data_IF_145668965221
#
_entry.id   IF_145668965221
#
_cell.length_a   1.000
_cell.length_b   1.000
_cell.length_c   1.000
_cell.angle_alpha   90.00
_cell.angle_beta   90.00
_cell.angle_gamma   90.00
#
_symmetry.space_group_name_H-M   'P 1'
#
loop_
_entity.id
_entity.type
_entity.pdbx_description
1 polymer ?
#
# COMPACT_ATOMS: atom_id res chain seq x y z
N UNK A 1 8.75 2.65 -2.13
CA UNK A 1 7.17 2.59 -2.31
C UNK A 1 6.03 2.28 -1.35
N UNK A 2 5.12 2.39 -1.17
CA UNK A 2 4.20 3.12 -0.07
C UNK A 2 4.57 2.46 1.36
N UNK A 3 4.92 2.98 2.39
CA UNK A 3 5.53 2.49 4.08
C UNK A 3 4.41 2.81 4.85
N UNK A 4 4.39 1.84 5.79
CA UNK A 4 3.23 2.09 7.26
C UNK A 4 4.86 2.92 8.15
N UNK A 5 4.17 3.73 8.61
CA UNK A 5 4.92 4.54 10.09
C UNK A 5 3.98 4.63 11.12
N UNK A 6 5.00 4.09 11.90
CA UNK A 6 4.20 4.52 13.59
C UNK A 6 4.07 5.92 13.78
N UNK A 7 4.02 6.77 14.37
CA UNK A 7 4.30 8.05 14.46
C UNK A 7 3.84 8.44 16.52
N UNK A 8 4.46 8.91 17.47
CA UNK A 8 4.35 9.00 18.55
C UNK A 8 3.34 10.24 18.67
N UNK A 9 2.07 9.67 19.30
CA UNK A 9 1.35 10.86 19.58
C UNK A 9 1.63 12.12 20.00
N UNK A 10 2.65 12.55 20.66
CA UNK A 10 3.36 13.70 21.82
C UNK A 10 3.99 14.51 20.71
N UNK A 11 4.57 13.82 19.71
CA UNK A 11 5.36 14.28 18.64
C UNK A 11 4.41 14.83 17.62
N UNK A 12 3.35 14.18 17.37
CA UNK A 12 2.37 14.55 16.32
C UNK A 12 1.53 15.57 17.13
N UNK A 13 1.12 16.26 17.73
CA UNK A 13 0.23 17.17 19.06
C UNK A 13 1.16 18.10 18.60
N UNK A 14 2.92 18.06 18.84
CA UNK A 14 3.17 19.44 17.97
C UNK A 14 3.99 20.04 17.47
N UNK A 15 3.12 18.99 16.11
CA UNK A 15 3.41 19.36 14.56
C UNK A 15 2.00 20.11 14.10
N UNK A 16 1.47 21.19 15.09
CA UNK A 16 0.42 22.06 15.38
C UNK A 16 0.31 23.14 14.90
N UNK A 17 2.48 23.83 15.27
CA UNK A 17 2.43 25.21 14.72
C UNK A 17 3.05 25.03 13.34
N UNK A 18 2.73 26.48 13.00
CA UNK A 18 3.06 26.94 11.29
C UNK A 18 3.92 26.05 11.02
N UNK A 19 4.97 26.22 11.38
CA UNK A 19 6.34 25.56 10.11
C UNK A 19 6.30 23.56 10.02
N UNK A 20 6.31 22.99 11.15
CA UNK A 20 5.81 21.71 10.93
C UNK A 20 4.68 21.09 10.70
N UNK A 21 3.60 21.93 10.75
CA UNK A 21 2.42 21.78 10.41
C UNK A 21 2.16 21.63 8.42
N UNK A 22 3.07 22.94 7.96
CA UNK A 22 3.39 22.98 6.49
C UNK A 22 4.09 21.86 5.75
N UNK A 23 5.29 21.32 6.82
CA UNK A 23 5.82 20.05 6.01
C UNK A 23 4.92 19.09 6.48
N UNK A 24 4.75 18.55 7.81
CA UNK A 24 4.74 16.81 8.05
C UNK A 24 2.73 16.85 7.04
N UNK A 25 2.13 17.65 6.65
CA UNK A 25 0.89 17.48 5.84
C UNK A 25 1.33 17.11 4.72
N UNK A 26 2.47 17.47 3.87
CA UNK A 26 2.74 16.80 2.78
C UNK A 26 3.41 15.77 2.77
N UNK A 27 4.20 15.26 3.62
CA UNK A 27 4.83 14.39 3.26
C UNK A 27 3.98 12.88 4.21
N UNK A 28 2.61 13.20 4.14
CA UNK A 28 1.85 12.23 4.58
C UNK A 28 0.72 11.78 4.01
N UNK A 29 0.30 10.83 3.37
CA UNK A 29 -0.96 10.18 2.58
C UNK A 29 -0.75 9.76 0.97
N UNK A 30 -2.10 9.54 0.45
CA UNK A 30 -1.83 9.66 -0.53
C UNK A 30 -0.84 10.13 -2.11
N UNK A 31 0.00 9.46 -2.52
CA UNK A 31 1.03 10.18 -3.48
C UNK A 31 2.49 9.74 -2.51
N UNK A 32 2.32 10.47 -1.35
CA UNK A 32 3.63 10.42 -0.64
C UNK A 32 4.60 9.30 0.11
N UNK A 33 3.89 8.15 0.08
CA UNK A 33 4.86 6.83 0.02
C UNK A 33 4.81 6.22 1.44
N UNK A 34 4.09 7.43 2.42
CA UNK A 34 4.29 7.19 3.74
C UNK A 34 2.74 7.17 4.31
N UNK A 35 2.51 6.49 4.53
CA UNK A 35 1.18 5.75 5.40
C UNK A 35 1.23 5.78 6.82
N UNK A 36 0.33 6.51 7.62
CA UNK A 36 0.13 6.18 8.94
C UNK A 36 -0.27 4.78 9.72
N UNK A 37 0.67 4.30 10.54
CA UNK A 37 -0.43 2.71 11.49
C UNK A 37 -1.32 3.48 12.14
N UNK A 38 -2.52 3.39 12.38
CA UNK A 38 -3.40 3.89 13.13
C UNK A 38 -3.26 1.92 14.78
N UNK A 39 -1.73 2.83 15.88
CA UNK A 39 -1.47 1.94 16.61
C UNK A 39 -1.60 3.00 17.76
N UNK A 40 -2.19 3.12 18.73
CA UNK A 40 -3.19 1.61 18.67
C UNK A 40 -4.43 2.36 18.26
N UNK A 41 -5.76 1.72 18.12
CA UNK A 41 -6.65 1.87 17.73
C UNK A 41 -7.05 3.16 18.47
N UNK A 42 -6.62 3.58 19.19
CA UNK A 42 -6.98 5.05 20.23
C UNK A 42 -5.81 6.11 19.70
N UNK A 43 -4.78 6.12 18.44
CA UNK A 43 -4.00 6.83 18.08
C UNK A 43 -4.50 7.91 18.15
N UNK A 44 -5.06 8.61 17.41
CA UNK A 44 -5.49 9.96 17.19
C UNK A 44 -6.26 10.63 18.40
N UNK A 45 -6.53 9.30 19.30
CA UNK A 45 -7.32 10.19 20.95
C UNK A 45 -5.83 10.58 21.43
N UNK A 46 -4.85 9.81 21.41
CA UNK A 46 -3.63 9.70 22.21
C UNK A 46 -2.99 10.79 21.80
N UNK A 47 -3.37 11.76 20.56
CA UNK A 47 -2.96 12.81 19.80
C UNK A 47 -3.50 14.00 20.70
N UNK A 48 -4.88 13.67 20.44
CA UNK A 48 -5.54 15.09 21.18
C UNK A 48 -5.22 15.06 22.43
N UNK A 49 -4.94 14.29 23.44
CA UNK A 49 -4.90 14.22 24.89
C UNK A 49 -3.64 14.46 24.97
N UNK A 50 -2.33 14.48 24.28
CA UNK A 50 -0.92 15.14 24.29
C UNK A 50 -1.21 16.45 23.59
N UNK A 51 -2.19 16.88 23.34
CA UNK A 51 -2.50 18.55 22.81
C UNK A 51 -2.87 19.79 23.81
N UNK A 52 -1.66 20.81 23.74
CA UNK A 52 -1.76 21.70 24.70
C UNK A 52 -2.88 22.96 23.94
N UNK A 53 -4.26 23.11 24.49
CA UNK A 53 -5.16 23.57 23.92
C UNK A 53 -5.08 24.99 23.94
N UNK A 54 -3.85 25.72 24.10
CA UNK A 54 -3.90 27.02 24.48
C UNK A 54 -3.77 28.01 22.93
N UNK A 55 -4.21 27.42 21.64
CA UNK A 55 -3.96 28.30 20.68
C UNK A 55 -5.36 27.62 19.87
N UNK A 56 -6.26 28.36 19.47
CA UNK A 56 -7.70 27.96 18.59
C UNK A 56 -7.17 27.72 17.44
N UNK A 57 -6.15 28.32 16.75
CA UNK A 57 -4.95 28.47 15.28
C UNK A 57 -4.67 27.04 15.46
N UNK A 58 -3.55 26.66 16.72
CA UNK A 58 -2.83 25.43 16.38
C UNK A 58 -3.67 24.34 16.27
N UNK A 59 -5.05 24.88 17.41
CA UNK A 59 -6.54 23.19 17.32
C UNK A 59 -6.41 22.96 15.93
N UNK A 60 -6.98 24.01 14.74
CA UNK A 60 -7.35 24.08 13.64
C UNK A 60 -6.54 23.39 12.50
N UNK A 61 -4.85 23.66 12.93
CA UNK A 61 -3.93 22.98 12.58
C UNK A 61 -3.44 21.42 12.97
N UNK A 62 -3.88 20.89 14.27
CA UNK A 62 -3.29 19.71 14.38
C UNK A 62 -4.97 18.90 13.67
N UNK A 63 -6.63 19.68 13.90
CA UNK A 63 -7.65 18.77 13.09
C UNK A 63 -7.58 18.71 11.64
N UNK A 64 -7.09 20.05 10.81
CA UNK A 64 -6.37 19.82 9.80
C UNK A 64 -5.36 18.47 9.11
N UNK A 65 -4.28 18.32 10.00
CA UNK A 65 -3.54 17.68 9.67
C UNK A 65 -4.30 15.48 10.28
N UNK A 66 -4.61 15.36 10.84
CA UNK A 66 -5.22 14.32 11.65
C UNK A 66 -6.44 14.34 10.95
N UNK A 67 -7.01 15.10 10.08
CA UNK A 67 -7.84 14.55 8.74
C UNK A 67 -6.97 14.27 7.68
N UNK A 68 -5.82 14.56 7.80
CA UNK A 68 -5.36 14.43 6.44
C UNK A 68 -4.70 13.02 6.77
N UNK A 69 -3.51 12.67 8.03
CA UNK A 69 -2.72 11.65 8.27
C UNK A 69 -4.14 10.15 8.06
N UNK A 70 -5.58 10.45 8.94
CA UNK A 70 -6.34 9.30 8.65
C UNK A 70 -7.13 8.88 7.66
N UNK A 71 -6.83 9.65 6.68
CA UNK A 71 -7.09 9.36 5.15
C UNK A 71 -7.02 7.95 4.66
N UNK A 72 -5.95 7.96 5.50
CA UNK A 72 -5.29 6.80 4.60
C UNK A 72 -4.12 6.30 5.72
N UNK A 73 -4.66 5.22 6.71
CA UNK A 73 -3.88 4.91 7.54
C UNK A 73 -3.98 2.87 7.57
N UNK A 74 -3.08 2.21 7.75
CA UNK A 74 -2.76 1.18 8.59
C UNK A 74 -3.54 0.10 9.63
N UNK A 75 -4.52 0.19 9.13
CA UNK A 75 -5.59 -0.45 10.62
C UNK A 75 -5.09 -1.72 10.63
N UNK A 76 -4.30 -1.80 11.57
CA UNK A 76 -3.65 -3.10 12.33
C UNK A 76 -4.92 -4.09 13.11
N UNK A 77 -5.50 -5.04 12.72
CA UNK A 77 -6.28 -6.25 13.41
C UNK A 77 -5.98 -6.60 15.03
N UNK A 78 -4.46 -7.28 14.92
CA UNK A 78 -3.84 -8.06 15.89
C UNK A 78 -2.76 -7.21 16.30
N UNK A 79 -2.78 -6.06 16.95
CA UNK A 79 -1.41 -5.38 17.28
C UNK A 79 -1.62 -5.91 18.87
N UNK A 80 -0.43 -5.98 19.78
CA UNK A 80 -0.97 -5.86 21.12
C UNK A 80 -0.55 -4.63 21.71
N UNK A 81 -1.03 -4.41 22.85
CA UNK A 81 -1.06 -3.13 23.86
C UNK A 81 -0.93 -3.55 24.88
N UNK A 82 0.38 -3.71 25.50
CA UNK A 82 0.34 -3.08 27.23
C UNK A 82 0.20 -2.13 28.00
N UNK A 83 -0.72 -2.03 28.70
CA UNK A 83 -1.35 -0.60 29.83
C UNK A 83 -0.01 -0.97 30.32
N UNK A 84 0.38 -1.68 31.24
CA UNK A 84 1.37 -1.46 32.58
C UNK A 84 2.94 -0.91 31.47
N UNK A 85 2.99 -0.68 30.41
CA UNK A 85 3.82 0.21 29.98
C UNK A 85 3.35 2.01 29.97
N UNK A 86 4.85 2.57 30.50
CA UNK A 86 4.90 3.91 30.81
C UNK A 86 4.26 4.64 29.37
N UNK A 87 5.57 4.50 28.32
CA UNK A 87 5.47 4.47 27.06
C UNK A 87 4.55 4.61 25.98
N UNK A 88 4.40 5.33 24.91
CA UNK A 88 3.68 4.90 23.23
C UNK A 88 4.97 4.36 23.10
N UNK A 89 6.41 4.80 23.17
CA UNK A 89 7.29 4.27 22.00
C UNK A 89 7.86 2.76 22.38
N UNK A 90 7.23 2.64 24.31
CA UNK A 90 8.04 0.51 24.07
C UNK A 90 6.29 0.21 23.70
N UNK A 91 5.59 0.51 23.59
CA UNK A 91 4.21 -0.47 22.93
C UNK A 91 4.91 -0.43 21.83
N UNK A 92 5.01 0.60 20.90
CA UNK A 92 5.55 0.61 19.55
C UNK A 92 6.51 -0.44 19.29
N UNK A 93 7.38 -0.44 20.43
CA UNK A 93 8.97 -1.52 19.94
C UNK A 93 8.39 -2.88 20.33
N UNK A 94 7.66 -3.19 20.70
CA UNK A 94 7.24 -4.40 21.07
C UNK A 94 6.36 -4.92 19.75
N UNK A 95 5.04 -3.90 19.34
CA UNK A 95 4.67 -4.30 18.02
C UNK A 95 5.56 -4.83 16.95
N UNK A 96 6.65 -3.44 16.71
CA UNK A 96 7.36 -3.60 16.09
C UNK A 96 8.32 -4.59 15.63
N UNK A 97 8.87 -5.05 17.10
CA UNK A 97 9.60 -6.74 17.13
C UNK A 97 8.29 -7.87 16.29
N UNK A 98 7.13 -7.92 16.43
CA UNK A 98 5.92 -9.04 16.13
C UNK A 98 5.76 -8.58 14.78
N UNK A 99 5.61 -7.21 14.12
CA UNK A 99 5.51 -6.58 13.07
C UNK A 99 5.91 -5.65 12.94
N UNK A 100 6.91 -5.75 11.48
CA UNK A 100 7.51 -4.57 11.28
C UNK A 100 6.75 -3.30 10.88
N UNK A 101 7.05 -2.06 11.65
CA UNK A 101 6.97 -1.14 10.92
C UNK A 101 7.82 -0.55 9.89
N UNK A 102 7.56 0.26 8.80
CA UNK A 102 8.72 0.44 8.04
C UNK A 102 9.65 1.14 8.82
N UNK A 103 8.97 2.32 9.53
CA UNK A 103 10.17 2.68 10.68
C UNK A 103 9.11 3.40 12.02
N UNK A 104 9.74 3.61 13.04
CA UNK A 104 9.01 4.57 14.27
C UNK A 104 9.40 5.72 14.05
N UNK A 105 8.47 6.68 14.24
CA UNK A 105 8.96 8.13 14.55
C UNK A 105 8.82 8.90 15.98
N UNK A 106 9.49 9.44 16.35
CA UNK A 106 9.14 9.60 18.14
C UNK A 106 10.04 10.71 18.32
N UNK A 107 10.10 11.64 19.50
CA UNK A 107 10.47 12.57 19.96
C UNK A 107 12.26 12.31 20.62
N UNK A 108 12.27 10.98 20.82
CA UNK A 108 13.85 10.47 21.43
C UNK A 108 13.94 9.29 20.76
N UNK A 109 15.29 8.84 21.00
CA UNK A 109 15.63 7.48 20.22
C UNK A 109 16.47 7.67 21.32
N UNK A 110 16.47 7.33 22.39
CA UNK A 110 17.46 7.04 23.79
C UNK A 110 18.58 5.47 23.40
N UNK A 111 18.22 4.88 22.82
CA UNK A 111 19.46 3.68 22.42
C UNK A 111 19.37 3.69 20.81
N UNK A 112 19.92 4.69 20.02
CA UNK A 112 20.21 4.47 18.68
C UNK A 112 20.44 3.68 17.93
N UNK A 113 18.56 3.24 17.91
CA UNK A 113 18.27 2.20 16.91
C UNK A 113 17.27 2.25 15.53
N UNK A 114 18.32 1.38 15.27
CA UNK A 114 18.25 2.08 13.87
C UNK A 114 16.84 2.37 12.98
N UNK A 115 15.61 1.77 13.42
CA UNK A 115 14.20 1.85 13.14
C UNK A 115 13.43 2.78 13.58
N UNK A 116 14.59 3.77 14.67
CA UNK A 116 13.51 4.64 15.22
C UNK A 116 14.00 6.38 14.50
N UNK A 117 13.35 7.14 13.88
CA UNK A 117 13.44 8.52 13.39
C UNK A 117 13.12 9.84 14.32
N UNK A 118 13.87 10.14 15.16
CA UNK A 118 13.63 11.90 15.70
C UNK A 118 13.65 13.18 14.52
N UNK A 119 12.62 14.13 15.07
CA UNK A 119 12.57 15.22 14.14
C UNK A 119 14.06 15.81 13.94
N UNK A 120 14.72 16.10 14.50
CA UNK A 120 16.37 16.45 14.64
C UNK A 120 16.83 15.52 12.93
N UNK A 121 16.73 13.75 12.83
CA UNK A 121 17.65 13.08 12.06
C UNK A 121 16.75 14.06 10.74
N UNK A 122 15.75 14.34 10.66
CA UNK A 122 15.01 15.05 9.76
C UNK A 122 16.04 16.61 9.16
N UNK A 123 16.79 16.70 9.56
CA UNK A 123 17.38 17.80 8.99
C UNK A 123 18.33 17.54 8.25
N UNK A 124 18.88 16.39 7.79
CA UNK A 124 19.99 15.99 6.68
C UNK A 124 19.43 15.51 5.29
N UNK A 125 20.67 15.20 4.65
CA UNK A 125 20.08 15.23 3.28
C UNK A 125 20.14 13.06 3.41
N UNK A 126 19.10 12.60 1.82
CA UNK A 126 19.47 11.12 1.92
C UNK A 126 19.14 10.31 3.67
N UNK A 127 18.30 10.76 4.23
CA UNK A 127 17.93 9.92 5.05
C UNK A 127 17.01 8.79 4.87
N UNK A 128 17.60 7.80 5.89
CA UNK A 128 17.12 6.18 5.31
C UNK A 128 15.64 6.36 5.98
N UNK A 129 14.92 5.96 5.21
CA UNK A 129 13.15 5.64 5.51
C UNK A 129 12.88 6.93 5.52
N UNK A 130 12.97 8.00 5.73
CA UNK A 130 12.46 9.16 4.99
C UNK A 130 12.53 9.55 3.64
N UNK A 131 13.27 9.56 3.00
CA UNK A 131 13.52 9.58 1.55
C UNK A 131 13.06 8.74 0.77
N UNK A 132 11.71 8.42 0.60
CA UNK A 132 10.82 7.44 -0.10
C UNK A 132 10.80 7.92 -1.33
N UNK A 133 11.81 7.51 -2.29
CA UNK A 133 11.81 7.91 -3.99
C UNK A 133 10.77 7.35 -4.36
N UNK A 134 10.20 8.34 -5.40
CA UNK A 134 9.04 8.44 -6.32
C UNK A 134 8.86 6.95 -7.19
N UNK A 135 9.59 7.25 -7.25
CA UNK A 135 10.34 5.70 -8.52
C UNK A 135 11.36 5.10 -8.53
N UNK A 136 11.44 3.40 -8.70
CA UNK A 136 12.79 2.95 -8.71
C UNK A 136 12.61 2.26 -9.56
N UNK A 137 14.09 1.57 -10.48
CA UNK A 137 14.15 0.76 -11.34
C UNK A 137 14.29 -0.66 -10.34
N UNK A 138 13.79 -1.77 -11.06
CA UNK A 138 13.85 -3.01 -10.54
C UNK A 138 14.24 -3.82 -11.60
N UNK A 139 14.61 -5.14 -11.21
CA UNK A 139 14.88 -6.53 -12.38
C UNK A 139 13.98 -6.74 -12.64
N UNK A 140 12.64 -7.12 -13.81
CA UNK A 140 12.04 -7.91 -13.85
C UNK A 140 11.63 -9.12 -13.65
N UNK A 141 12.37 -9.52 -12.31
CA UNK A 141 12.15 -10.95 -11.77
C UNK A 141 11.22 -10.53 -10.65
N UNK A 142 10.52 -11.73 -10.48
CA UNK A 142 9.29 -11.63 -9.53
C UNK A 142 9.83 -11.38 -7.84
N UNK A 143 10.87 -11.90 -7.48
CA UNK A 143 10.93 -11.18 -6.30
C UNK A 143 11.28 -10.22 -6.04
N UNK A 144 12.12 -9.61 -7.20
CA UNK A 144 12.43 -8.04 -7.00
C UNK A 144 11.34 -7.06 -7.13
N UNK A 145 10.13 -7.74 -8.47
CA UNK A 145 9.43 -6.94 -8.40
C UNK A 145 8.40 -6.84 -6.78
N UNK A 146 7.99 -8.29 -6.39
CA UNK A 146 7.51 -8.44 -5.53
C UNK A 146 8.09 -7.45 -3.84
N UNK A 147 9.50 -7.55 -4.01
CA UNK A 147 10.08 -6.88 -2.81
C UNK A 147 9.60 -4.90 -2.75
N UNK A 148 9.77 -4.82 -3.56
CA UNK A 148 9.89 -3.16 -4.50
C UNK A 148 8.46 -2.71 -3.71
N UNK A 149 7.12 -3.69 -3.55
CA UNK A 149 6.12 -3.12 -3.39
C UNK A 149 5.44 -3.83 -2.21
N UNK A 150 6.64 -4.81 -1.05
CA UNK A 150 6.15 -5.63 -0.07
C UNK A 150 4.96 -5.16 0.87
N UNK A 151 5.47 -3.76 1.31
CA UNK A 151 5.35 -3.27 2.42
C UNK A 151 3.83 -2.79 2.06
N UNK A 152 3.40 -2.44 1.05
CA UNK A 152 2.05 -1.89 0.35
C UNK A 152 1.00 -2.84 0.20
N UNK A 153 1.59 -4.27 -0.19
CA UNK A 153 0.76 -5.51 -0.24
C UNK A 153 0.55 -6.26 1.57
N UNK A 154 1.47 -5.97 1.99
CA UNK A 154 1.36 -6.68 3.18
C UNK A 154 0.64 -5.83 4.27
N UNK A 155 0.44 -4.72 4.06
CA UNK A 155 -0.86 -4.07 4.52
C UNK A 155 -2.16 -3.44 4.22
N UNK A 156 -2.42 -3.60 3.02
CA UNK A 156 -3.65 -3.45 2.35
C UNK A 156 -4.37 -4.25 2.88
N UNK A 157 -6.02 -3.55 2.75
CA UNK A 157 -7.29 -4.08 2.73
C UNK A 157 -8.18 -4.73 1.60
N UNK A 158 -7.50 -3.60 0.70
CA UNK A 158 -8.52 -4.64 -1.16
C UNK A 158 -6.87 -4.32 -2.14
N UNK A 159 -7.05 -4.91 -2.85
CA UNK A 159 -6.02 -4.88 -3.94
C UNK A 159 -6.59 -5.16 -5.30
N UNK A 160 -5.98 -4.48 -6.39
CA UNK A 160 -6.52 -4.75 -7.73
C UNK A 160 -4.81 -4.83 -8.39
N UNK A 161 -4.75 -5.94 -9.33
CA UNK A 161 -3.60 -6.28 -10.00
C UNK A 161 -4.38 -5.35 -11.96
N UNK A 162 -3.87 -4.84 -12.51
CA UNK A 162 -4.31 -4.34 -13.36
C UNK A 162 -3.13 -4.60 -14.44
N UNK A 163 -3.60 -4.80 -15.53
CA UNK A 163 -1.92 -5.11 -16.95
C UNK A 163 -3.40 -5.83 -18.35
N UNK A 164 -3.25 -5.25 -19.34
CA UNK A 164 -4.26 -5.91 -20.59
C UNK A 164 -3.86 -7.07 -20.85
N UNK A 165 -2.61 -7.29 -20.75
CA UNK A 165 -2.01 -8.60 -21.16
C UNK A 165 -2.14 -9.95 -19.91
N UNK A 166 -2.83 -10.04 -18.81
CA UNK A 166 -2.60 -11.06 -17.86
C UNK A 166 -3.57 -12.25 -18.69
N UNK A 167 -4.90 -12.06 -19.28
CA UNK A 167 -5.66 -12.61 -20.16
C UNK A 167 -4.63 -13.91 -21.04
N UNK A 168 -3.59 -13.13 -21.17
CA UNK A 168 -2.60 -14.33 -22.47
C UNK A 168 -1.76 -15.17 -21.02
N UNK A 169 -1.75 -14.99 -20.04
CA UNK A 169 -1.29 -16.19 -19.02
C UNK A 169 -0.11 -16.45 -18.96
N UNK A 170 0.99 -15.99 -19.68
CA UNK A 170 2.47 -15.71 -19.92
C UNK A 170 2.74 -16.92 -18.44
N UNK A 171 4.24 -17.44 -18.73
CA UNK A 171 4.79 -17.97 -17.43
C UNK A 171 5.20 -16.91 -16.74
N UNK A 172 5.80 -15.57 -16.82
CA UNK A 172 6.48 -14.75 -16.14
C UNK A 172 5.32 -13.63 -15.72
N UNK A 173 3.91 -13.95 -16.25
CA UNK A 173 2.52 -13.61 -14.77
C UNK A 173 2.38 -14.58 -14.04
N UNK A 174 2.66 -15.53 -14.28
CA UNK A 174 2.34 -16.82 -13.41
C UNK A 174 3.73 -16.27 -12.12
N UNK A 175 4.85 -16.27 -12.42
CA UNK A 175 5.62 -15.90 -11.40
C UNK A 175 5.43 -15.18 -11.07
N UNK A 176 5.49 -13.68 -11.55
CA UNK A 176 5.14 -12.62 -10.66
C UNK A 176 4.04 -12.79 -9.63
N UNK A 177 2.76 -12.79 -9.89
CA UNK A 177 1.34 -12.62 -9.50
C UNK A 177 1.53 -13.93 -8.25
N UNK A 178 2.62 -15.13 -8.72
CA UNK A 178 2.39 -15.59 -7.51
C UNK A 178 3.15 -15.22 -6.43
N UNK A 179 4.39 -14.53 -6.63
CA UNK A 179 4.89 -13.67 -5.82
C UNK A 179 3.88 -12.78 -5.01
N UNK A 180 3.54 -12.04 -5.42
CA UNK A 180 2.14 -10.87 -5.18
C UNK A 180 1.62 -12.12 -4.34
N UNK A 181 0.61 -12.72 -4.59
CA UNK A 181 -0.38 -13.48 -4.09
C UNK A 181 0.52 -14.28 -2.39
N UNK A 182 1.52 -14.58 -2.90
CA UNK A 182 2.08 -14.93 -1.47
C UNK A 182 2.21 -13.95 -0.19
N UNK A 183 2.90 -12.38 -0.85
CA UNK A 183 2.40 -11.77 0.41
C UNK A 183 1.29 -11.69 0.56
N UNK A 184 0.57 -11.77 -0.01
CA UNK A 184 -0.99 -11.49 0.09
C UNK A 184 -1.58 -12.40 1.32
N UNK A 185 -1.42 -13.95 1.07
CA UNK A 185 -1.69 -15.06 2.20
C UNK A 185 -0.88 -14.95 2.71
N UNK A 186 0.59 -14.46 3.33
CA UNK A 186 1.62 -14.15 4.54
C UNK A 186 0.67 -13.89 5.90
N UNK A 187 1.27 -14.01 6.91
CA UNK A 187 0.41 -13.37 7.97
C UNK A 187 0.75 -12.26 8.48
N UNK A 188 -0.32 -11.29 8.45
CA UNK A 188 -0.30 -9.42 8.17
C UNK A 188 -0.72 -8.92 9.56
N UNK A 189 -0.52 -8.05 10.32
CA UNK A 189 -1.26 -7.45 10.70
C UNK A 189 -2.20 -6.47 10.77
N UNK A 190 -2.88 -6.85 9.40
CA UNK A 190 -4.04 -6.28 9.10
C UNK A 190 -5.12 -7.52 8.40
N UNK A 191 -4.67 -8.66 8.55
CA UNK A 191 -5.39 -9.74 8.59
C UNK A 191 -5.51 -9.98 6.46
N UNK A 192 -6.17 -10.85 6.17
CA UNK A 192 -6.10 -10.91 4.40
C UNK A 192 -6.77 -10.34 3.92
N UNK A 193 -6.37 -9.55 3.01
CA UNK A 193 -7.51 -8.60 1.92
C UNK A 193 -8.65 -9.27 1.93
N UNK A 194 -9.80 -8.07 2.03
CA UNK A 194 -11.48 -8.63 1.81
C UNK A 194 -11.79 -8.18 0.31
N UNK A 195 -10.82 -8.18 -0.64
CA UNK A 195 -11.25 -8.30 -1.88
C UNK A 195 -9.52 -7.71 -2.68
N UNK A 196 -9.84 -9.22 -3.80
CA UNK A 196 -8.64 -9.14 -4.46
C UNK A 196 -9.27 -9.13 -5.99
N UNK A 197 -8.76 -8.06 -6.53
CA UNK A 197 -8.99 -8.32 -8.15
C UNK A 197 -7.66 -8.21 -9.56
N UNK A 198 -8.68 -8.84 -10.45
CA UNK A 198 -7.53 -9.06 -11.15
C UNK A 198 -8.47 -8.37 -12.82
N UNK A 199 -7.55 -7.36 -13.69
CA UNK A 199 -8.51 -7.04 -14.24
C UNK A 199 -6.93 -6.43 -15.73
N UNK A 200 -8.04 -7.08 -16.57
CA UNK A 200 -7.12 -7.35 -18.09
C UNK A 200 -7.83 -6.81 -19.08
N UNK A 201 -7.66 -7.71 -20.64
CA UNK A 201 -8.94 -7.09 -21.60
C UNK A 201 -9.37 -8.65 -22.14
N UNK A 202 -10.49 -8.46 -22.74
CA UNK A 202 -11.07 -9.48 -23.16
C UNK A 202 -10.67 -10.35 -24.56
N UNK A 203 -9.26 -10.76 -24.87
CA UNK A 203 -8.61 -10.95 -25.70
C UNK A 203 -9.11 -11.99 -26.47
N UNK A 204 -10.06 -12.80 -25.72
CA UNK A 204 -10.59 -13.95 -26.76
C UNK A 204 -9.99 -15.12 -25.48
N UNK A 205 -10.11 -15.08 -24.23
CA UNK A 205 -8.89 -15.65 -23.75
C UNK A 205 -10.43 -16.21 -22.76
N UNK A 206 -10.85 -17.87 -22.94
CA UNK A 206 -12.02 -18.36 -22.50
C UNK A 206 -11.84 -18.53 -20.84
N UNK A 207 -13.08 -18.55 -20.26
CA UNK A 207 -13.21 -18.33 -18.52
C UNK A 207 -12.68 -19.74 -18.21
N UNK A 208 -12.75 -20.74 -19.19
CA UNK A 208 -11.81 -22.11 -18.47
C UNK A 208 -10.20 -22.08 -18.88
N UNK A 209 -9.80 -21.34 -19.67
CA UNK A 209 -8.76 -21.24 -19.84
C UNK A 209 -7.31 -20.21 -18.52
N UNK A 210 -8.82 -19.24 -18.38
CA UNK A 210 -8.62 -18.19 -17.16
C UNK A 210 -8.52 -18.82 -15.99
N UNK A 211 -9.43 -19.82 -15.88
CA UNK A 211 -9.95 -20.20 -14.53
C UNK A 211 -8.80 -21.45 -14.28
N UNK A 212 -8.19 -22.18 -15.20
CA UNK A 212 -7.15 -23.21 -15.28
C UNK A 212 -5.90 -22.95 -14.85
N UNK A 213 -5.79 -21.29 -15.29
CA UNK A 213 -4.36 -20.85 -14.67
C UNK A 213 -4.15 -20.32 -13.40
N UNK A 214 -4.78 -19.38 -13.16
CA UNK A 214 -5.32 -18.69 -12.31
C UNK A 214 -5.94 -19.48 -10.80
N UNK A 215 -6.53 -20.46 -10.91
CA UNK A 215 -6.67 -22.00 -9.78
C UNK A 215 -4.74 -21.91 -9.20
N UNK A 216 -3.84 -22.26 -10.16
CA UNK A 216 -2.83 -22.82 -10.11
C UNK A 216 -2.17 -21.40 -9.41
N UNK A 217 -2.07 -20.79 -9.12
CA UNK A 217 -1.54 -19.27 -8.76
C UNK A 217 -2.40 -18.46 -7.31
N UNK A 218 -3.74 -18.61 -7.18
CA UNK A 218 -4.08 -18.38 -6.39
C UNK A 218 -4.33 -19.36 -5.27
N UNK A 219 -3.45 -18.70 -4.06
CA UNK A 219 -3.02 -19.83 -3.03
C UNK A 219 -4.85 -20.25 -2.32
N UNK A 220 -4.23 -21.19 -1.62
CA UNK A 220 -5.92 -21.81 -1.30
C UNK A 220 -6.17 -21.22 0.40
N UNK A 221 -7.56 -20.96 -0.12
CA UNK A 221 -8.02 -19.76 0.89
C UNK A 221 -8.41 -18.06 0.61
N UNK A 222 -7.62 -18.31 -0.66
CA UNK A 222 -7.67 -17.13 -1.35
C UNK A 222 -8.96 -17.09 -2.16
N UNK A 223 -9.23 -15.77 -2.26
CA UNK A 223 -10.93 -16.27 -3.95
C UNK A 223 -9.96 -14.52 -4.20
N UNK A 224 -10.33 -14.60 -5.75
CA UNK A 224 -10.30 -13.26 -6.72
C UNK A 224 -11.22 -13.34 -7.58
N UNK A 225 -11.31 -11.78 -7.76
CA UNK A 225 -12.52 -11.99 -9.21
C UNK A 225 -11.69 -11.17 -10.46
N UNK A 226 -11.39 -11.70 -11.24
CA UNK A 226 -11.37 -11.75 -12.82
C UNK A 226 -12.35 -10.75 -13.87
N UNK A 227 -11.81 -9.52 -13.82
CA UNK A 227 -12.74 -8.59 -14.67
C UNK A 227 -11.47 -8.93 -16.40
N UNK A 228 -12.57 -9.02 -17.46
CA UNK A 228 -12.34 -8.73 -18.57
C UNK A 228 -12.71 -7.68 -19.31
N UNK A 229 -12.07 -6.89 -19.71
CA UNK A 229 -12.52 -5.61 -20.44
C UNK A 229 -13.03 -5.45 -21.48
N UNK A 230 -13.32 -4.37 -22.34
CA UNK A 230 -13.45 -3.94 -24.08
C UNK A 230 -13.18 -2.85 -23.39
N UNK A 231 -12.66 -1.96 -24.65
CA UNK A 231 -12.39 -0.10 -24.78
C UNK A 231 -14.07 -0.08 -25.10
N UNK A 232 -14.83 0.80 -24.74
CA UNK A 232 -15.64 1.92 -25.32
C UNK A 232 -15.32 2.22 -26.50
N UNK A 233 -15.94 2.39 -27.77
CA UNK A 233 -15.94 3.51 -28.60
C UNK A 233 -15.94 5.04 -28.19
N UNK A 234 -14.26 5.17 -28.54
CA UNK A 234 -14.30 6.94 -28.45
C UNK A 234 -13.86 6.76 -26.74
N UNK A 235 -13.55 5.96 -25.66
CA UNK A 235 -13.33 5.75 -24.39
C UNK A 235 -11.63 5.76 -24.39
N UNK A 236 -11.98 5.51 -23.38
CA UNK A 236 -9.85 5.38 -22.47
C UNK A 236 -9.69 4.23 -23.06
N UNK A 237 -8.39 4.05 -23.36
CA UNK A 237 -7.52 2.61 -23.72
C UNK A 237 -7.14 1.68 -22.74
N UNK A 238 -7.02 0.33 -22.81
CA UNK A 238 -6.89 -0.39 -21.90
C UNK A 238 -5.13 -0.43 -22.14
N UNK A 239 -4.22 0.12 -21.78
CA UNK A 239 -2.81 -0.04 -21.99
C UNK A 239 -1.97 0.05 -20.65
N UNK A 240 -2.19 1.03 -19.54
CA UNK A 240 -1.63 1.08 -18.53
C UNK A 240 -1.37 -0.20 -17.31
N UNK A 241 -0.47 -0.28 -17.03
CA UNK A 241 -0.55 -1.65 -16.01
C UNK A 241 -0.14 -1.00 -14.65
N UNK A 242 -1.00 -1.42 -13.57
CA UNK A 242 -1.29 -1.41 -12.15
C UNK A 242 -1.05 -1.48 -11.21
N UNK A 243 -0.30 -1.68 -9.93
CA UNK A 243 -1.62 -2.35 -8.77
C UNK A 243 -1.35 -1.13 -7.57
N UNK A 244 -2.80 -1.52 -7.63
CA UNK A 244 -3.74 -0.48 -6.88
C UNK A 244 -4.51 -0.80 -5.63
N UNK A 245 -4.40 -0.29 -4.34
CA UNK A 245 -4.51 -0.91 -2.90
C UNK A 245 -5.10 -0.04 -2.48
N UNK A 246 -6.34 0.12 -0.95
CA UNK A 246 -6.50 0.95 -0.15
C UNK A 246 -5.50 1.87 0.15
N UNK A 247 -3.99 2.03 -0.05
CA UNK A 247 -2.78 2.77 0.66
C UNK A 247 -2.07 3.76 -0.40
N UNK A 248 -3.01 2.95 -1.80
CA UNK A 248 -2.39 4.17 -2.86
C UNK A 248 -1.75 3.40 -3.79
N UNK A 249 -1.04 4.04 -5.03
CA UNK A 249 -1.00 2.61 -6.25
C UNK A 249 0.28 2.95 -7.10
N UNK A 250 0.91 2.01 -7.48
CA UNK A 250 2.09 2.02 -8.13
C UNK A 250 1.82 1.57 -9.95
N UNK A 251 2.40 2.14 -10.65
CA UNK A 251 2.13 1.48 -12.12
C UNK A 251 3.90 1.01 -12.29
N UNK A 252 3.47 -0.04 -13.46
CA UNK A 252 4.70 -0.74 -14.12
C UNK A 252 4.65 -0.55 -15.50
N UNK A 253 5.70 -0.30 -15.59
CA UNK A 253 6.33 0.51 -17.38
C UNK A 253 6.07 -0.46 -18.27
N UNK A 254 6.80 -1.45 -17.49
CA UNK A 254 6.81 -3.12 -18.83
C UNK A 254 5.86 -3.93 -18.23
N UNK A 255 5.00 -3.89 -17.27
CA UNK A 255 3.87 -4.05 -16.89
C UNK A 255 4.10 -5.80 -15.63
N UNK A 256 3.57 -6.36 -15.69
CA UNK A 256 3.45 -7.35 -14.17
C UNK A 256 4.13 -9.14 -14.98
N UNK A 257 4.73 -8.60 -16.30
CA UNK A 257 5.35 -9.83 -16.75
C UNK A 257 7.34 -9.64 -16.24
N UNK A 258 7.22 -10.89 -15.83
CA UNK A 258 9.08 -10.91 -15.64
C UNK A 258 9.65 -11.15 -17.03
N UNK A 259 11.19 -10.40 -17.10
CA UNK A 259 11.73 -10.09 -18.05
C UNK A 259 12.68 -11.35 -18.03
N UNK A 260 13.35 -11.48 -18.80
CA UNK A 260 14.96 -12.43 -19.24
C UNK A 260 16.52 -11.66 -18.01
N UNK A 261 17.14 -12.51 -17.83
CA UNK A 261 18.21 -11.70 -17.32
C UNK A 261 18.54 -10.11 -18.07
N UNK A 262 18.71 -9.43 -16.79
CA UNK A 262 19.24 -8.10 -16.84
C UNK A 262 18.19 -7.64 -17.42
N UNK A 263 16.84 -7.92 -17.64
CA UNK A 263 15.81 -7.00 -18.38
C UNK A 263 15.64 -6.24 -17.04
N UNK A 264 15.15 -4.67 -16.56
CA UNK A 264 14.47 -3.90 -15.85
C UNK A 264 13.34 -3.46 -15.90
N UNK A 265 12.62 -2.99 -15.09
CA UNK A 265 11.41 -2.11 -15.10
C UNK A 265 11.63 -0.78 -14.45
N UNK A 266 11.03 0.32 -14.73
CA UNK A 266 10.91 1.81 -14.06
C UNK A 266 9.52 1.57 -13.75
N UNK A 267 9.56 1.51 -11.94
CA UNK A 267 8.41 1.48 -11.26
C UNK A 267 8.03 2.53 -10.86
N UNK A 268 6.67 3.53 -10.74
CA UNK A 268 6.02 4.39 -9.66
C UNK A 268 5.46 4.78 -9.28
N UNK A 269 5.44 5.55 -8.01
CA UNK A 269 4.35 5.46 -7.39
C UNK A 269 3.02 6.65 -7.55
N UNK A 270 1.74 6.30 -7.91
CA UNK A 270 1.21 7.03 -8.44
C UNK A 270 0.56 8.52 -7.10
N UNK A 271 0.45 9.74 -8.33
CA UNK A 271 -0.05 10.52 -7.28
C UNK A 271 -1.22 10.47 -6.88
N UNK A 272 -1.45 11.43 -5.89
CA UNK A 272 -3.20 11.52 -5.40
C UNK A 272 -3.88 11.27 -6.56
N UNK A 273 -4.40 12.07 -7.78
CA UNK A 273 -5.18 12.26 -8.71
C UNK A 273 -4.97 11.27 -9.31
N UNK A 274 -4.00 10.69 -10.09
CA UNK A 274 -4.07 9.72 -10.50
C UNK A 274 -4.42 8.36 -10.46
N UNK A 275 -3.86 7.97 -9.06
CA UNK A 275 -4.34 7.35 -7.89
C UNK A 275 -6.42 7.02 -7.94
N UNK A 276 -7.11 8.57 -7.67
CA UNK A 276 -8.04 8.46 -7.74
C UNK A 276 -8.75 7.61 -8.85
N UNK A 277 -8.39 8.20 -9.96
CA UNK A 277 -8.51 8.64 -11.51
C UNK A 277 -8.54 7.02 -12.11
N UNK A 278 -7.41 6.49 -11.61
CA UNK A 278 -7.39 5.15 -11.97
C UNK A 278 -8.38 4.53 -10.91
N UNK A 279 -8.87 4.27 -9.58
CA UNK A 279 -9.70 3.30 -8.85
C UNK A 279 -10.70 3.60 -9.00
N UNK A 280 -11.41 4.61 -10.00
CA UNK A 280 -12.60 5.22 -10.73
C UNK A 280 -12.48 4.60 -12.20
N UNK A 281 -11.94 4.16 -12.74
CA UNK A 281 -11.82 3.69 -13.81
C UNK A 281 -11.99 2.32 -13.90
N UNK A 282 -11.56 1.36 -12.84
CA UNK A 282 -11.58 0.44 -12.54
C UNK A 282 -12.58 -0.10 -11.46
N UNK A 283 -13.75 0.63 -11.15
CA UNK A 283 -14.41 0.24 -9.89
C UNK A 283 -15.62 0.15 -11.05
N UNK A 284 -15.70 -1.30 -10.36
CA UNK A 284 -17.41 -2.06 -10.96
C UNK A 284 -18.51 -1.83 -10.70
N UNK A 285 -18.58 -0.81 -9.76
CA UNK A 285 -19.72 0.23 -9.88
C UNK A 285 -20.02 0.83 -11.27
N UNK A 286 -19.39 1.51 -11.45
CA UNK A 286 -19.23 2.66 -13.10
C UNK A 286 -17.86 2.60 -13.68
N UNK A 287 -17.58 1.35 -14.56
CA UNK A 287 -16.30 0.93 -14.92
C UNK A 287 -16.25 1.95 -15.93
N UNK A 288 -15.11 2.53 -16.62
CA UNK A 288 -14.57 3.18 -17.53
C UNK A 288 -14.39 2.00 -19.02
N UNK A 289 -14.43 0.98 -18.80
CA UNK A 289 -14.50 0.19 -19.82
C UNK A 289 -15.84 -0.47 -19.82
N UNK A 290 -16.35 -1.45 -21.04
CA UNK A 290 -17.41 -2.55 -20.79
C UNK A 290 -16.74 -4.03 -20.34
N UNK A 291 -17.45 -4.60 -20.36
CA UNK A 291 -16.97 -5.90 -19.97
C UNK A 291 -17.10 -6.90 -20.72
N UNK A 292 -16.01 -7.64 -21.52
CA UNK A 292 -15.65 -8.78 -22.29
C UNK A 292 -16.61 -9.12 -22.00
N UNK A 293 -16.76 -10.51 -20.36
CA UNK A 293 -17.42 -11.70 -20.50
C UNK A 293 -17.67 -11.05 -18.76
N UNK A 294 -18.84 -11.55 -18.13
CA UNK A 294 -19.16 -11.95 -16.90
C UNK A 294 -17.74 -11.83 -15.94
N UNK A 295 -18.24 -11.12 -15.15
CA UNK A 295 -16.34 -11.54 -13.97
C UNK A 295 -17.02 -12.92 -13.28
N UNK A 296 -14.98 -13.56 -13.48
CA UNK A 296 -14.96 -14.91 -13.29
C UNK A 296 -14.15 -14.84 -11.26
N UNK A 297 -15.51 -15.65 -10.87
CA UNK A 297 -14.74 -15.99 -9.49
C UNK A 297 -13.87 -16.89 -9.88
N UNK A 298 -12.79 -16.71 -8.52
CA UNK A 298 -11.79 -18.20 -8.64
C UNK A 298 -11.40 -18.13 -7.14
N UNK A 299 -11.78 -19.47 -6.35
CA UNK A 299 -11.04 -19.63 -5.26
C UNK A 299 -9.77 -20.12 -5.65
N UNK A 300 -8.34 -20.02 -4.61
CA UNK A 300 -7.02 -21.12 -5.06
C UNK A 300 -7.84 -22.13 -4.46
N UNK A 301 -6.74 -23.34 -5.43
CA UNK A 301 -6.87 -24.42 -4.50
C UNK A 301 -5.23 -24.44 -4.64
N UNK A 302 -4.40 -23.51 -4.20
CA UNK A 302 -2.68 -23.68 -4.25
C UNK A 302 -2.27 -23.98 -3.07
N UNK A 303 -2.11 -24.99 -2.75
CA UNK A 303 -1.61 -25.60 -1.53
C UNK A 303 -0.02 -25.75 -2.10
N UNK A 304 0.85 -25.25 -1.23
CA UNK A 304 2.69 -25.53 -0.98
C UNK A 304 2.43 -27.25 -1.34
#
# INVERSE_FOLDING_TARGET
>A
MIYEYALEPEMVAAWCDRHNHRFFIREFGLGQGRVVSRYPKTWAKKVWDSFDDTSQVDRKRLEELLVRLKETMVKRRDYVWDDALESWLENALQEHARHPFYTIMARTNPEEQQDILTETDLAGEDIAKWDVHHGITVNRKAPDMAAAIKMMLGRCRWVKFIDPYLSQCKSGHKRSLTAFMNILKAEKPVGPPGKIEIHTNGDGATIDYLKNFYEKIIPDGIQVTIYQWREKPAGQRLHNRYILTDLGGVSFHHGLDTGADGETDDITRLDREQYELRCKQYDSAAPAFDYAEDPLEISGTFGE
#
